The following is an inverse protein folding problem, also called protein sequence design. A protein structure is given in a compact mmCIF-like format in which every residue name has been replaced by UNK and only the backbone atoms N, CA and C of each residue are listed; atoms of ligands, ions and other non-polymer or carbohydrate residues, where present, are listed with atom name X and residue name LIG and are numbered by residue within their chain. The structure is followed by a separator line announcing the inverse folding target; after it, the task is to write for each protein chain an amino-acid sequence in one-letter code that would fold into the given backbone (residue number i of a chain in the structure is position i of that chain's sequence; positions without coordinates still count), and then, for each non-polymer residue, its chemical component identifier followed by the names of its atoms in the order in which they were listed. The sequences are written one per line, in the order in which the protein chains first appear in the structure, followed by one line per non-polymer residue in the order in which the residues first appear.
data_IF_160382630023
#
_entry.id   IF_160382630023
#
_cell.length_a   1.000
_cell.length_b   1.000
_cell.length_c   1.000
_cell.angle_alpha   90.00
_cell.angle_beta   90.00
_cell.angle_gamma   90.00
#
_symmetry.space_group_name_H-M   'P 1'
#
loop_
_entity.id
_entity.type
_entity.pdbx_description
1 polymer ?
#
# COMPACT_ATOMS: atom_id res chain seq x y z
N UNK A 1 5.90 11.43 4.51
CA UNK A 1 6.77 10.44 3.94
C UNK A 1 6.15 9.37 3.28
N UNK A 2 6.59 8.97 2.16
CA UNK A 2 6.60 7.93 1.16
C UNK A 2 6.57 6.69 1.15
N UNK A 3 5.74 5.96 1.32
CA UNK A 3 5.64 4.41 1.47
C UNK A 3 6.37 3.84 0.68
N UNK A 4 7.25 2.27 0.15
CA UNK A 4 7.69 1.90 -0.96
C UNK A 4 6.61 1.19 -1.43
N UNK A 5 5.32 0.82 -1.11
CA UNK A 5 4.06 0.13 -1.46
C UNK A 5 2.95 1.29 -1.31
N UNK A 6 1.40 0.65 -1.81
CA UNK A 6 -0.07 1.20 -1.63
C UNK A 6 -0.51 0.12 -1.17
N UNK A 7 -1.77 0.48 -0.46
CA UNK A 7 -2.81 -0.59 -0.47
C UNK A 7 -3.24 -0.89 -2.05
N UNK A 8 -3.38 -0.02 -2.99
CA UNK A 8 -3.32 -0.76 -4.20
C UNK A 8 -2.61 -1.76 -5.24
N UNK A 9 -1.29 -1.93 -4.25
CA UNK A 9 -0.20 -2.23 -4.74
C UNK A 9 -0.61 -3.83 -4.10
N UNK A 10 -0.93 -3.68 -2.47
CA UNK A 10 -1.06 -5.10 -2.06
C UNK A 10 -2.52 -6.00 -3.16
N UNK A 11 -3.65 -4.95 -3.52
CA UNK A 11 -4.70 -5.77 -4.15
C UNK A 11 -4.21 -6.57 -5.40
N UNK A 12 -3.57 -6.16 -5.69
CA UNK A 12 -3.04 -6.11 -7.24
C UNK A 12 -2.45 -8.01 -6.90
N UNK A 13 -1.82 -7.65 -6.01
CA UNK A 13 -0.79 -9.18 -5.50
C UNK A 13 -1.88 -10.13 -5.11
N UNK A 14 -2.97 -9.16 -3.97
CA UNK A 14 -4.09 -10.53 -3.25
C UNK A 14 -5.38 -9.83 -3.57
N UNK A 15 -5.83 -9.60 -4.49
CA UNK A 15 -7.27 -8.92 -5.08
C UNK A 15 -8.10 -9.51 -3.88
N UNK A 16 -8.46 -10.54 -3.01
CA UNK A 16 -9.19 -11.50 -1.76
C UNK A 16 -8.89 -10.63 -0.78
N UNK A 17 -8.15 -9.65 -0.42
CA UNK A 17 -7.18 -9.25 1.14
C UNK A 17 -8.40 -8.41 1.38
N UNK A 18 -9.14 -7.49 0.94
CA UNK A 18 -10.14 -6.78 1.58
C UNK A 18 -11.56 -7.31 2.29
N UNK A 19 -11.16 -8.80 1.53
CA UNK A 19 -12.45 -9.89 2.28
C UNK A 19 -12.31 -10.76 3.15
N UNK A 20 -10.71 -11.17 3.40
CA UNK A 20 -10.06 -12.26 4.51
C UNK A 20 -9.75 -11.24 5.47
N UNK A 21 -9.29 -9.95 5.14
CA UNK A 21 -8.54 -9.15 5.85
C UNK A 21 -9.29 -7.75 6.48
N UNK A 22 -9.98 -7.65 7.58
CA UNK A 22 -10.95 -6.83 8.00
C UNK A 22 -10.11 -6.09 9.00
N UNK A 23 -10.06 -4.73 9.23
CA UNK A 23 -9.36 -4.05 10.17
C UNK A 23 -10.08 -2.70 10.68
N UNK A 24 -11.21 -3.01 11.44
CA UNK A 24 -12.16 -1.53 11.50
C UNK A 24 -11.28 -0.79 12.33
N UNK A 25 -10.59 -1.31 12.66
CA UNK A 25 -9.95 0.05 13.17
C UNK A 25 -8.91 1.30 12.04
N UNK A 26 -8.44 0.51 10.88
CA UNK A 26 -8.07 1.31 9.77
C UNK A 26 -9.20 1.47 9.26
N UNK A 27 -10.54 1.90 9.21
CA UNK A 27 -10.82 2.06 8.06
C UNK A 27 -10.91 4.07 8.52
N UNK A 28 -10.43 4.96 7.62
CA UNK A 28 -10.69 6.38 7.28
C UNK A 28 -12.06 7.15 7.75
N UNK A 29 -12.46 6.53 6.76
CA UNK A 29 -14.01 6.86 6.60
C UNK A 29 -14.94 5.96 6.30
N UNK A 30 -16.45 6.13 6.48
CA UNK A 30 -17.23 5.55 5.76
C UNK A 30 -18.49 5.32 5.76
N UNK A 31 -19.72 5.96 4.85
CA UNK A 31 -20.69 6.41 5.04
C UNK A 31 -21.95 5.54 3.57
N UNK A 32 -22.53 6.53 3.46
CA UNK A 32 -23.66 6.33 2.63
C UNK A 32 -24.00 7.42 2.06
N UNK A 33 -24.97 7.23 0.60
CA UNK A 33 -25.23 8.67 0.10
C UNK A 33 -24.04 8.90 -0.84
N UNK A 34 -23.28 8.11 -1.44
CA UNK A 34 -22.10 8.34 -2.49
C UNK A 34 -22.67 8.45 -3.79
N UNK A 35 -22.09 9.07 -5.07
CA UNK A 35 -22.54 9.45 -6.14
C UNK A 35 -21.32 8.73 -6.69
N UNK A 36 -21.38 7.75 -8.11
CA UNK A 36 -20.01 7.39 -8.98
C UNK A 36 -19.87 7.69 -10.08
N UNK A 37 -19.12 8.56 -11.21
CA UNK A 37 -19.46 8.79 -12.52
C UNK A 37 -17.99 8.77 -13.29
N UNK A 38 -18.21 8.45 -14.14
CA UNK A 38 -16.20 7.86 -14.99
C UNK A 38 -15.40 8.20 -12.95
N UNK A 39 -14.85 9.13 -13.16
CA UNK A 39 -13.59 8.63 -12.23
C UNK A 39 -14.04 9.67 -10.71
N UNK A 40 -15.08 10.20 -10.86
CA UNK A 40 -15.50 11.13 -9.18
C UNK A 40 -16.01 10.25 -8.57
N UNK A 41 -16.55 10.36 -7.34
CA UNK A 41 -16.92 9.75 -6.39
C UNK A 41 -17.19 11.37 -5.24
N UNK A 42 -18.66 11.41 -5.42
CA UNK A 42 -19.19 12.56 -4.47
C UNK A 42 -20.01 11.85 -3.41
N UNK A 43 -19.36 12.88 -2.18
CA UNK A 43 -20.48 12.52 -1.11
C UNK A 43 -20.29 13.93 -0.76
N UNK A 44 -21.98 14.28 -0.07
CA UNK A 44 -22.49 15.32 0.39
C UNK A 44 -21.91 15.70 1.73
N UNK A 45 -21.95 15.15 2.37
CA UNK A 45 -21.07 15.13 3.89
C UNK A 45 -19.97 14.36 3.90
N UNK A 46 -18.93 14.62 2.79
CA UNK A 46 -17.69 14.06 2.81
C UNK A 46 -16.46 14.71 3.76
N UNK A 47 -15.85 13.32 3.94
CA UNK A 47 -14.69 14.19 5.11
C UNK A 47 -13.19 13.61 4.59
N UNK A 48 -12.87 13.56 3.42
CA UNK A 48 -11.67 13.07 2.52
C UNK A 48 -10.75 13.68 2.79
N UNK A 49 -10.82 14.90 2.98
CA UNK A 49 -8.95 15.85 3.51
C UNK A 49 -8.79 15.66 4.78
N UNK A 50 -10.00 15.65 5.73
CA UNK A 50 -10.31 15.44 7.55
C UNK A 50 -9.32 14.55 8.05
N UNK A 51 -10.12 13.20 6.84
CA UNK A 51 -9.42 11.70 7.04
C UNK A 51 -8.43 11.14 6.55
N UNK A 52 -7.44 12.11 6.18
CA UNK A 52 -6.21 12.27 5.48
C UNK A 52 -5.96 11.04 4.74
N UNK A 53 -7.52 10.90 3.54
CA UNK A 53 -7.44 9.73 2.47
C UNK A 53 -6.56 10.47 1.27
N UNK A 54 -5.49 9.51 0.64
CA UNK A 54 -4.48 9.89 0.12
C UNK A 54 -4.73 8.96 -1.55
N UNK A 55 -3.94 9.33 -2.69
CA UNK A 55 -3.82 8.77 -3.86
C UNK A 55 -2.96 7.23 -3.29
N UNK A 56 -3.45 6.53 -3.83
CA UNK A 56 -3.44 4.81 -3.77
C UNK A 56 -3.89 3.77 -2.26
N UNK A 57 -4.75 4.78 -1.44
CA UNK A 57 -5.73 4.17 -0.93
C UNK A 57 -7.13 3.61 -1.80
N UNK A 58 -7.82 2.62 -1.01
CA UNK A 58 -8.84 1.91 -1.25
C UNK A 58 -10.45 2.36 -1.16
N UNK A 59 -10.87 2.93 -1.98
CA UNK A 59 -12.49 2.81 -1.52
C UNK A 59 -12.92 1.48 -1.99
N UNK A 60 -14.07 1.07 -1.09
CA UNK A 60 -15.47 0.09 -1.19
C UNK A 60 -16.34 0.98 -1.59
N UNK A 61 -17.02 0.65 -3.06
CA UNK A 61 -18.25 1.32 -3.29
C UNK A 61 -19.31 0.39 -3.52
N UNK A 62 -20.44 0.03 -2.43
CA UNK A 62 -21.27 -1.14 -2.77
C UNK A 62 -22.78 -0.26 -2.70
N UNK A 63 -23.51 -0.98 -3.55
CA UNK A 63 -25.25 -0.86 -3.83
C UNK A 63 -25.59 -2.09 -5.11
N UNK A 64 -26.00 -2.93 -4.10
CA UNK A 64 -26.21 -4.08 -4.56
C UNK A 64 -27.64 -4.40 -5.57
N UNK A 65 -28.54 -3.40 -5.84
CA UNK A 65 -29.82 -2.83 -6.56
C UNK A 65 -29.34 -2.63 -7.69
N UNK A 66 -27.77 -1.66 -7.99
CA UNK A 66 -27.31 -1.27 -9.09
C UNK A 66 -26.42 -2.13 -9.31
N UNK A 67 -25.91 -3.32 -8.65
CA UNK A 67 -25.31 -4.48 -9.30
C UNK A 67 -23.41 -3.52 -8.88
N UNK A 68 -23.20 -2.78 -8.29
CA UNK A 68 -21.93 -2.14 -7.78
C UNK A 68 -21.60 -3.08 -5.96
N UNK A 69 -20.83 -3.60 -6.41
CA UNK A 69 -19.72 -4.07 -5.40
C UNK A 69 -18.49 -4.45 -5.67
N UNK A 70 -17.72 -3.05 -5.33
CA UNK A 70 -16.01 -2.86 -5.59
C UNK A 70 -14.77 -2.03 -5.22
N UNK A 71 -13.71 -2.71 -5.60
CA UNK A 71 -13.00 -1.96 -4.47
C UNK A 71 -11.99 -1.28 -5.36
N UNK A 72 -12.04 0.39 -5.44
CA UNK A 72 -11.12 0.60 -6.59
C UNK A 72 -10.12 1.56 -6.27
N UNK A 73 -9.04 1.88 -6.76
CA UNK A 73 -8.09 3.05 -6.23
C UNK A 73 -8.16 4.19 -6.10
N UNK A 74 -7.96 4.98 -5.19
CA UNK A 74 -7.87 6.70 -5.11
C UNK A 74 -7.33 6.97 -5.87
N UNK A 75 -7.20 7.85 -6.56
CA UNK A 75 -6.42 8.70 -7.59
C UNK A 75 -6.22 9.64 -7.02
N UNK A 76 -6.64 10.89 -6.97
CA UNK A 76 -6.51 11.99 -6.22
C UNK A 76 -7.91 12.27 -5.18
N UNK A 77 -7.59 13.11 -4.23
CA UNK A 77 -8.89 14.16 -3.30
C UNK A 77 -8.80 15.43 -3.66
N UNK A 78 -9.80 15.90 -4.48
CA UNK A 78 -10.11 16.81 -4.84
C UNK A 78 -10.37 18.24 -3.62
N UNK A 79 -11.40 17.30 -2.78
CA UNK A 79 -11.45 18.20 -1.82
C UNK A 79 -12.58 17.25 -0.43
N UNK A 80 -12.84 17.90 0.49
CA UNK A 80 -13.82 16.93 1.73
C UNK A 80 -14.70 15.84 0.66
N UNK A 81 -15.67 16.22 -0.07
CA UNK A 81 -16.98 16.00 -0.87
C UNK A 81 -16.56 15.43 -2.31
N UNK A 82 -14.98 15.51 -2.68
CA UNK A 82 -14.75 14.68 -3.55
C UNK A 82 -13.48 14.36 -4.03
N UNK A 83 -13.39 12.58 -4.50
CA UNK A 83 -12.15 12.49 -4.96
C UNK A 83 -12.00 11.39 -6.37
N UNK A 84 -11.48 11.49 -6.68
CA UNK A 84 -11.27 10.78 -8.37
C UNK A 84 -10.69 9.15 -7.42
N UNK A 85 -11.07 8.42 -8.21
CA UNK A 85 -11.37 6.78 -7.70
C UNK A 85 -11.22 5.82 -9.72
N UNK A 86 -10.25 4.97 -9.73
CA UNK A 86 -10.78 4.00 -11.11
C UNK A 86 -10.20 2.59 -10.74
N UNK A 87 -10.58 1.70 -11.03
CA UNK A 87 -10.41 0.45 -11.20
C UNK A 87 -8.84 0.16 -10.92
N UNK A 88 -8.65 -0.89 -10.40
CA UNK A 88 -7.07 -0.98 -9.49
C UNK A 88 -6.21 -1.81 -10.28
N UNK A 89 -5.36 -0.98 -10.83
CA UNK A 89 -4.18 -2.00 -11.87
C UNK A 89 -4.55 -1.94 -13.47
N UNK A 90 -5.24 -0.93 -13.34
CA UNK A 90 -5.46 -0.02 -14.74
C UNK A 90 -4.26 -0.41 -16.31
N UNK A 91 -4.97 -0.97 -16.98
CA UNK A 91 -4.07 -1.09 -17.99
C UNK A 91 -2.86 0.11 -18.79
N UNK A 92 -1.53 -0.45 -18.47
CA UNK A 92 -0.63 0.46 -18.86
C UNK A 92 -1.27 1.69 -18.48
N UNK A 93 -1.00 3.32 -18.93
CA UNK A 93 -1.15 4.39 -18.38
C UNK A 93 -2.66 4.70 -18.45
N UNK A 94 -3.78 3.74 -18.74
CA UNK A 94 -5.09 4.52 -18.71
C UNK A 94 -5.92 3.90 -17.70
N UNK A 95 -6.59 4.50 -17.14
CA UNK A 95 -7.51 4.08 -15.81
C UNK A 95 -8.89 3.46 -16.81
N UNK A 96 -9.36 2.66 -15.66
CA UNK A 96 -10.90 2.40 -16.09
C UNK A 96 -12.02 3.26 -15.60
N UNK A 97 -12.69 3.74 -15.75
CA UNK A 97 -13.39 4.45 -15.15
C UNK A 97 -14.42 3.37 -14.06
N UNK A 98 -14.68 4.24 -13.31
CA UNK A 98 -16.09 3.66 -12.01
C UNK A 98 -17.02 3.40 -13.00
N UNK A 99 -18.00 2.24 -12.48
CA UNK A 99 -19.74 2.28 -12.48
C UNK A 99 -20.44 3.77 -12.28
N UNK A 100 -21.05 4.42 -13.15
CA UNK A 100 -22.33 5.17 -12.63
C UNK A 100 -23.03 4.99 -11.76
N UNK A 101 -22.88 5.27 -10.93
CA UNK A 101 -23.99 4.88 -9.86
C UNK A 101 -24.21 5.65 -8.66
N UNK A 102 -25.70 5.77 -7.83
CA UNK A 102 -25.98 6.91 -6.57
C UNK A 102 -26.53 6.25 -5.68
N UNK A 103 -26.56 6.81 -4.51
CA UNK A 103 -26.96 6.14 -2.88
C UNK A 103 -25.90 4.83 -2.64
N UNK A 104 -24.66 5.09 -2.88
CA UNK A 104 -23.31 3.94 -2.78
C UNK A 104 -23.58 4.33 -1.24
N UNK A 105 -23.19 3.34 -0.55
CA UNK A 105 -22.36 2.95 0.78
C UNK A 105 -21.02 2.76 0.36
N UNK A 106 -20.28 3.66 0.83
CA UNK A 106 -18.71 3.83 1.02
C UNK A 106 -17.49 2.97 1.93
N UNK A 107 -16.57 3.08 1.95
CA UNK A 107 -15.67 2.83 3.02
C UNK A 107 -14.27 2.77 2.41
N UNK A 108 -13.00 3.63 3.05
CA UNK A 108 -12.24 3.91 3.01
C UNK A 108 -11.31 3.34 4.00
N UNK A 109 -10.84 2.17 3.36
CA UNK A 109 -9.36 1.29 4.79
C UNK A 109 -7.96 1.63 4.40
N UNK A 110 -7.02 2.08 5.13
CA UNK A 110 -5.83 1.75 4.40
C UNK A 110 -4.93 0.84 5.97
N UNK A 111 -3.63 0.14 4.98
CA UNK A 111 -2.86 -0.37 5.93
C UNK A 111 -1.35 0.32 5.94
N UNK A 112 -1.78 1.61 5.74
CA UNK A 112 -0.37 2.32 5.85
C UNK A 112 0.47 2.22 7.06
N UNK A 113 0.05 2.01 8.70
CA UNK A 113 0.66 1.67 9.71
C UNK A 113 1.66 0.39 8.96
N UNK A 114 1.53 -0.24 8.18
CA UNK A 114 1.83 -1.92 8.15
C UNK A 114 3.03 -0.97 6.85
N UNK A 115 2.66 -0.64 6.00
CA UNK A 115 3.39 -0.16 4.99
C UNK A 115 4.91 0.40 5.59
N UNK A 116 4.46 1.45 6.40
CA UNK A 116 5.46 1.68 7.56
C UNK A 116 6.46 1.43 7.87
N UNK A 117 5.90 0.03 8.56
CA UNK A 117 6.56 -0.93 9.33
C UNK A 117 7.34 -1.58 8.34
N UNK A 118 6.86 -2.14 6.81
CA UNK A 118 7.88 -2.46 6.04
C UNK A 118 9.07 -1.97 5.69
N UNK A 119 8.66 -0.62 5.61
CA UNK A 119 9.83 0.62 5.41
C UNK A 119 10.14 0.62 5.92
N UNK A 120 10.30 0.71 7.38
CA UNK A 120 11.59 0.85 8.36
C UNK A 120 12.25 -0.86 8.71
N UNK A 121 11.61 -1.86 8.25
CA UNK A 121 12.07 -3.30 8.06
C UNK A 121 13.06 -3.34 7.09
N UNK A 122 12.54 -2.82 5.81
CA UNK A 122 13.50 -2.87 4.37
C UNK A 122 14.99 -2.16 4.75
N UNK A 123 14.44 -0.40 5.16
CA UNK A 123 15.30 -0.06 5.56
C UNK A 123 17.05 -0.25 5.97
N UNK A 124 16.41 -0.74 7.50
CA UNK A 124 16.98 -1.76 8.44
C UNK A 124 17.51 -1.68 7.84
N UNK A 125 17.29 -3.42 6.93
CA UNK A 125 17.76 -4.73 6.51
C UNK A 125 18.98 -4.03 5.73
N UNK A 126 19.06 -3.16 4.67
CA UNK A 126 20.34 -1.99 3.89
C UNK A 126 21.44 -1.12 4.85
N UNK A 127 21.11 -1.18 6.11
CA UNK A 127 21.80 -0.59 6.92
C UNK A 127 21.49 1.12 6.65
N UNK A 128 20.56 1.09 6.79
CA UNK A 128 19.85 3.06 6.92
C UNK A 128 18.82 2.90 8.01
N UNK A 129 19.48 2.89 8.88
CA UNK A 129 18.51 3.12 10.07
C UNK A 129 18.99 4.34 10.45
N UNK A 130 17.81 5.19 11.18
CA UNK A 130 17.41 6.31 11.54
C UNK A 130 17.04 6.59 12.63
N UNK A 131 18.45 6.72 13.41
CA UNK A 131 18.21 7.13 15.01
C UNK A 131 16.95 8.26 15.32
N UNK A 132 16.71 9.12 13.94
CA UNK A 132 16.42 10.86 14.73
C UNK A 132 15.11 10.98 12.89
N UNK A 133 14.53 11.44 13.53
CA UNK A 133 13.38 12.40 13.02
C UNK A 133 13.43 12.65 11.48
N UNK A 134 14.63 13.66 12.06
CA UNK A 134 15.30 14.65 10.91
C UNK A 134 16.14 13.77 9.40
N UNK A 135 16.88 12.51 9.72
CA UNK A 135 17.30 12.30 9.09
C UNK A 135 16.43 10.39 8.29
N UNK A 136 15.21 10.76 8.43
CA UNK A 136 14.53 10.06 7.84
C UNK A 136 13.53 10.63 6.35
N UNK A 137 14.05 12.50 6.43
CA UNK A 137 13.72 12.91 5.51
C UNK A 137 14.64 12.73 4.32
N UNK A 138 15.81 13.20 4.87
CA UNK A 138 17.10 12.59 3.77
C UNK A 138 17.50 11.72 3.32
N UNK A 139 17.50 10.74 4.07
CA UNK A 139 17.54 9.43 3.65
C UNK A 139 16.53 8.96 2.12
N UNK A 140 15.25 9.63 2.40
CA UNK A 140 14.28 9.56 1.34
C UNK A 140 15.07 9.95 -0.33
N UNK A 141 15.63 11.08 -0.01
CA UNK A 141 16.57 11.79 -1.34
C UNK A 141 17.35 11.27 -2.10
N UNK A 142 18.16 10.09 -1.39
CA UNK A 142 19.48 9.06 -1.77
C UNK A 142 19.09 8.14 -2.01
N UNK A 143 17.50 7.76 -2.32
CA UNK A 143 17.21 6.45 -2.94
C UNK A 143 16.61 7.07 -4.39
N UNK A 144 17.58 6.94 -5.44
CA UNK A 144 17.05 6.72 -6.55
C UNK A 144 16.04 5.80 -7.40
N UNK A 145 16.14 4.90 -6.46
CA UNK A 145 14.84 3.47 -7.38
C UNK A 145 14.19 2.80 -6.60
N UNK A 146 13.32 3.81 -6.06
CA UNK A 146 12.54 3.46 -4.59
C UNK A 146 11.16 2.23 -5.33
N UNK A 147 11.14 2.05 -6.58
CA UNK A 147 10.33 1.12 -7.42
C UNK A 147 11.02 -0.10 -6.97
N UNK A 148 12.47 -0.36 -6.51
CA UNK A 148 13.45 -1.56 -7.01
C UNK A 148 12.75 -2.74 -5.26
N UNK A 149 12.25 -1.41 -4.48
CA UNK A 149 11.62 -2.72 -2.95
C UNK A 149 10.07 -2.56 -2.91
N UNK A 150 9.79 -1.89 -3.91
CA UNK A 150 8.31 -1.95 -3.96
C UNK A 150 7.93 -3.55 -3.79
N UNK A 151 7.78 -4.47 -4.47
CA UNK A 151 7.86 -6.11 -4.50
C UNK A 151 8.34 -6.52 -3.55
N UNK A 152 9.23 -5.98 -2.76
CA UNK A 152 9.56 -6.65 -1.23
C UNK A 152 8.62 -6.03 -0.43
N UNK A 153 8.23 -4.73 -0.34
CA UNK A 153 7.43 -4.11 0.84
C UNK A 153 6.07 -4.77 0.74
N UNK A 154 5.33 -4.98 -0.60
CA UNK A 154 3.99 -6.04 -0.48
C UNK A 154 4.20 -6.84 -0.17
N UNK A 155 5.24 -8.02 -0.22
CA UNK A 155 5.20 -9.05 0.50
C UNK A 155 5.42 -9.22 1.87
N UNK A 156 6.11 -8.14 2.32
CA UNK A 156 6.21 -8.10 3.89
C UNK A 156 5.00 -7.71 4.41
N UNK A 157 4.26 -6.40 3.93
CA UNK A 157 3.09 -5.91 4.05
C UNK A 157 1.82 -7.15 4.35
N UNK A 158 1.64 -8.12 2.84
CA UNK A 158 0.75 -9.64 3.20
C UNK A 158 0.81 -9.89 4.16
N UNK A 159 2.43 -10.23 4.50
CA UNK A 159 2.99 -11.81 5.58
C UNK A 159 2.54 -10.74 6.83
N UNK A 160 2.73 -9.68 7.07
CA UNK A 160 2.29 -9.06 8.05
C UNK A 160 0.72 -9.21 8.59
N UNK A 161 -0.33 -8.80 7.88
CA UNK A 161 -1.63 -8.77 7.30
C UNK A 161 -2.45 -9.90 7.85
N UNK A 162 -1.76 -10.66 7.16
CA UNK A 162 -2.32 -12.22 6.96
C UNK A 162 -1.69 -13.02 8.08
N UNK A 163 -0.34 -12.47 9.02
CA UNK A 163 0.00 -13.08 10.61
C UNK A 163 -0.80 -12.72 11.82
N UNK A 164 -1.01 -11.55 11.74
CA UNK A 164 -2.16 -10.64 12.35
C UNK A 164 -3.75 -11.08 12.74
N UNK A 165 -4.17 -11.79 11.50
CA UNK A 165 -5.54 -12.80 11.51
C UNK A 165 -5.12 -14.03 11.91
N UNK A 166 -4.01 -14.32 11.41
CA UNK A 166 -4.29 -15.71 11.89
C UNK A 166 -3.72 -16.57 13.35
N UNK A 167 -4.12 -15.33 14.44
CA UNK A 167 -3.98 -15.28 15.51
C UNK A 167 -5.62 -16.52 16.00
N UNK A 168 -6.26 -17.32 16.33
CA UNK A 168 -6.80 -17.99 17.20
C UNK A 168 -8.01 -18.92 16.50
N UNK A 169 -7.83 -20.07 15.28
CA UNK A 169 -9.14 -20.58 14.82
C UNK A 169 -8.87 -21.45 14.07
N UNK A 170 -9.38 -22.53 13.98
CA UNK A 170 -9.21 -23.49 12.99
C UNK A 170 -9.13 -23.37 11.54
N UNK A 171 -9.78 -22.08 11.30
CA UNK A 171 -9.98 -21.50 9.82
C UNK A 171 -8.41 -20.36 9.95
N UNK A 172 -7.74 -20.56 10.39
CA UNK A 172 -6.32 -20.02 10.48
C UNK A 172 -5.02 -20.58 10.16
N UNK A 173 -5.36 -21.94 9.42
CA UNK A 173 -4.01 -22.51 9.07
C UNK A 173 -4.21 -21.93 7.35
N UNK A 174 -5.01 -21.64 6.44
CA UNK A 174 -5.05 -20.92 5.16
C UNK A 174 -4.25 -19.53 5.45
N UNK A 175 -4.60 -18.71 6.28
CA UNK A 175 -3.90 -17.67 6.43
C UNK A 175 -2.79 -17.77 7.11
N UNK A 176 -2.11 -19.02 7.91
CA UNK A 176 -1.20 -19.28 8.22
C UNK A 176 -0.27 -19.67 7.23
N UNK A 177 -0.70 -20.04 6.25
CA UNK A 177 -0.26 -20.54 5.16
C UNK A 177 0.25 -19.46 4.31
N UNK A 178 -0.51 -18.51 3.69
CA UNK A 178 -0.88 -17.34 2.95
C UNK A 178 0.85 -16.60 3.72
N UNK A 179 0.38 -15.86 5.10
CA UNK A 179 1.48 -15.61 5.92
C UNK A 179 3.06 -16.07 5.54
N UNK A 180 3.20 -17.09 5.64
CA UNK A 180 4.36 -18.07 5.98
C UNK A 180 4.90 -17.81 3.82
N UNK A 181 4.10 -18.23 3.36
CA UNK A 181 4.44 -17.68 1.41
C UNK A 181 4.57 -16.41 1.16
N UNK A 182 3.90 -15.84 1.69
CA UNK A 182 4.72 -14.09 1.68
C UNK A 182 5.87 -13.40 2.27
N UNK A 183 6.21 -14.11 3.91
CA UNK A 183 7.75 -14.06 4.29
C UNK A 183 8.27 -14.48 3.64
N UNK A 184 8.50 -15.88 2.50
CA UNK A 184 9.31 -16.62 2.12
C UNK A 184 9.74 -15.14 0.57
N UNK A 185 8.51 -15.34 0.26
CA UNK A 185 8.73 -14.15 -0.98
C UNK A 185 9.37 -12.48 -0.81
N UNK A 186 8.70 -12.31 0.52
CA UNK A 186 9.58 -11.17 1.16
C UNK A 186 11.05 -11.12 1.02
N UNK A 187 11.52 -12.24 1.35
CA UNK A 187 13.38 -12.59 1.50
C UNK A 187 13.65 -12.97 0.13
N UNK A 188 12.77 -13.63 -0.79
CA UNK A 188 13.53 -13.56 -2.18
C UNK A 188 13.65 -12.21 -3.04
N UNK A 189 12.74 -11.72 -2.62
CA UNK A 189 12.40 -10.32 -3.81
C UNK A 189 13.54 -9.27 -2.72
N UNK A 190 13.56 -9.16 -1.97
CA UNK A 190 14.50 -8.08 -0.88
C UNK A 190 16.18 -8.92 -1.10
N UNK A 191 16.65 -10.44 -1.20
CA UNK A 191 17.72 -10.67 -1.82
C UNK A 191 17.77 -9.93 -3.35
N UNK A 192 16.73 -10.09 -4.14
CA UNK A 192 17.08 -9.69 -4.96
C UNK A 192 17.42 -8.36 -6.00
N UNK A 193 16.83 -7.31 -4.41
CA UNK A 193 16.34 -5.71 -4.70
C UNK A 193 18.12 -5.15 -4.68
N UNK A 194 18.22 -4.29 -5.44
CA UNK A 194 19.31 -3.21 -5.31
C UNK A 194 19.18 -1.81 -5.10
N UNK A 195 19.79 -1.05 -3.91
CA UNK A 195 19.31 0.05 -3.52
C UNK A 195 20.49 0.81 -4.13
N UNK A 196 20.08 1.90 -4.77
CA UNK A 196 21.00 2.97 -5.67
C UNK A 196 20.74 4.15 -4.66
N UNK A 197 21.75 5.04 -4.00
CA UNK A 197 21.66 6.40 -3.46
C UNK A 197 22.55 6.88 -3.99
N UNK A 198 22.25 8.26 -3.88
CA UNK A 198 22.41 9.42 -4.32
C UNK A 198 22.52 10.19 -3.18
N UNK A 199 23.98 10.30 -2.47
CA UNK A 199 24.47 10.79 -1.25
C UNK A 199 23.84 12.37 -0.81
N UNK A 200 24.91 13.34 -2.47
CA UNK A 200 24.95 14.37 -2.46
C UNK A 200 24.03 15.52 -2.74
N UNK A 201 23.05 14.21 -3.41
CA UNK A 201 21.85 15.17 -4.30
C UNK A 201 22.09 15.53 -5.69
N UNK A 202 23.19 14.75 -6.45
CA UNK A 202 23.56 15.09 -7.85
C UNK A 202 23.16 14.53 -8.53
N UNK A 203 22.03 13.80 -8.79
CA UNK A 203 20.88 13.01 -9.45
C UNK A 203 21.70 11.37 -9.88
N UNK A 204 22.98 11.37 -9.57
CA UNK A 204 23.80 10.19 -9.78
C UNK A 204 24.28 9.47 -8.82
N UNK A 205 24.57 7.91 -8.82
CA UNK A 205 24.76 7.12 -8.10
C UNK A 205 26.25 7.38 -7.47
N UNK A 206 26.11 7.16 -6.29
CA UNK A 206 27.04 7.05 -5.61
C UNK A 206 27.49 5.90 -4.75
N UNK A 207 26.26 5.34 -4.25
CA UNK A 207 26.35 3.86 -3.37
C UNK A 207 25.84 2.48 -4.39
N UNK A 208 25.82 1.71 -4.38
CA UNK A 208 25.27 0.44 -4.50
C UNK A 208 25.00 -0.47 -3.27
N UNK A 209 23.81 -0.83 -2.85
CA UNK A 209 23.75 -1.59 -1.85
C UNK A 209 22.76 -3.00 -2.19
N UNK A 210 23.56 -3.98 -2.21
CA UNK A 210 22.64 -5.36 -2.17
C UNK A 210 22.79 -6.16 -0.98
N UNK A 211 21.64 -6.88 -0.40
CA UNK A 211 22.02 -7.83 0.52
C UNK A 211 23.09 -9.10 0.45
N UNK A 212 22.60 -9.08 -0.52
CA UNK A 212 24.36 -10.81 -0.96
C UNK A 212 25.59 -10.26 -0.76
N UNK A 213 25.92 -8.98 -0.38
CA UNK A 213 27.78 -8.39 -0.24
C UNK A 213 27.59 -8.31 1.17
N UNK A 214 26.97 -8.84 2.16
CA UNK A 214 27.54 -9.16 3.34
C UNK A 214 28.27 -10.38 3.74
N UNK A 215 29.22 -10.76 2.87
CA UNK A 215 30.16 -11.53 3.26
C UNK A 215 31.15 -10.69 4.09
N UNK A 216 31.22 -11.16 5.11
CA UNK A 216 32.28 -10.81 6.29
C UNK A 216 33.58 -11.32 5.14
N UNK A 217 34.19 -10.21 5.37
CA UNK A 217 35.49 -10.55 5.28
C UNK A 217 36.09 -10.67 6.74
N UNK A 218 36.43 -11.97 7.10
CA UNK A 218 37.39 -12.13 8.17
C UNK A 218 38.96 -11.45 7.44
N UNK A 219 39.48 -10.72 8.16
CA UNK A 219 40.67 -10.30 7.65
C UNK A 219 42.06 -11.58 9.40
#
# INVERSE_FOLDING_TARGET
MANFSTDADLLKWEPALLREVVLDHQCLTRGSGASSQTFSVVVEDGCFVTSLVRPGHIIHLKNLEQGVDGYYEVLSVEDETELLAGVIGGFGDAWVPLPAATDLEFAIHTFDPQHEEARFALLSRFGLETDAADAATDLERWILQRRALRRASVALVLSMLYRGQASGGPESQGLTRKAEHYARLYEDEAAKARLVLDRDGDGRPDDLRTLSSHRLRRD
#
